data_IF_507515560292
#
_entry.id   IF_507515560292
#
_cell.length_a   1.000
_cell.length_b   1.000
_cell.length_c   1.000
_cell.angle_alpha   90.00
_cell.angle_beta   90.00
_cell.angle_gamma   90.00
#
_symmetry.space_group_name_H-M   'P 1'
#
loop_
_entity.id
_entity.type
_entity.pdbx_description
1 polymer ?
#
# COMPACT_ATOMS: atom_id res chain seq x y z
N UNK A 1 -2.36 -2.46 -16.48
CA UNK A 1 -2.79 -1.38 -15.86
C UNK A 1 -3.29 -1.32 -14.63
N UNK A 2 -3.15 -0.93 -13.02
CA UNK A 2 -3.43 -1.23 -11.98
C UNK A 2 -4.99 -0.51 -11.95
N UNK A 3 -5.74 -1.00 -10.76
CA UNK A 3 -7.23 -0.05 -10.49
C UNK A 3 -7.05 0.17 -8.92
N UNK A 4 -6.57 0.18 -8.39
CA UNK A 4 -6.30 1.08 -7.06
C UNK A 4 -4.85 1.09 -6.63
N UNK A 5 -4.34 2.36 -5.46
CA UNK A 5 -3.42 2.45 -5.13
C UNK A 5 -3.56 2.40 -3.49
N UNK A 6 -2.40 1.63 -2.94
CA UNK A 6 -2.63 1.72 -1.89
C UNK A 6 -1.18 1.75 -0.69
N UNK A 7 -1.84 2.78 -0.11
CA UNK A 7 -0.61 3.14 0.95
C UNK A 7 -1.04 2.68 2.46
N UNK A 8 0.14 2.77 3.54
CA UNK A 8 -0.04 2.47 4.65
C UNK A 8 0.94 3.50 5.50
N UNK A 9 -0.06 3.78 6.63
CA UNK A 9 0.31 4.52 7.76
C UNK A 9 -0.07 3.99 9.19
N UNK A 10 0.91 4.33 10.31
CA UNK A 10 0.27 4.55 11.56
C UNK A 10 0.09 5.84 12.52
N UNK A 11 -0.32 5.83 13.71
CA UNK A 11 -0.41 7.35 14.51
C UNK A 11 0.82 7.91 14.88
N UNK A 12 2.27 7.51 14.28
CA UNK A 12 3.02 7.88 15.10
C UNK A 12 4.15 8.37 14.24
N UNK A 13 3.38 8.28 12.40
CA UNK A 13 4.70 8.41 11.48
C UNK A 13 3.59 8.56 10.01
N UNK A 14 3.90 10.09 9.66
CA UNK A 14 3.74 10.42 8.47
C UNK A 14 2.06 10.59 8.18
N UNK A 15 1.31 10.46 8.83
CA UNK A 15 -0.39 10.37 8.64
C UNK A 15 -0.75 11.79 7.89
N UNK A 16 0.32 12.66 8.16
CA UNK A 16 0.02 14.22 7.51
C UNK A 16 0.10 14.40 6.26
N UNK A 17 1.24 13.26 5.93
CA UNK A 17 0.98 13.25 4.09
C UNK A 17 0.03 12.69 3.57
N UNK A 18 -1.23 11.79 4.42
CA UNK A 18 -1.80 11.29 3.65
C UNK A 18 -2.85 12.46 2.44
N UNK A 19 -3.46 13.71 2.91
CA UNK A 19 -3.77 14.18 2.05
C UNK A 19 -3.20 14.69 0.73
N UNK A 20 -1.83 14.98 0.97
CA UNK A 20 -0.83 15.65 -0.01
C UNK A 20 -0.95 14.23 -0.65
N UNK A 21 -0.64 12.90 -0.64
CA UNK A 21 -0.27 11.52 -1.43
C UNK A 21 -1.61 11.74 -2.30
N UNK A 22 -3.05 11.34 -1.32
CA UNK A 22 -4.08 11.23 -2.13
C UNK A 22 -4.37 12.12 -3.12
N UNK A 23 -4.19 13.33 -2.79
CA UNK A 23 -5.09 14.58 -4.12
C UNK A 23 -3.47 13.83 -5.02
N UNK A 24 -2.20 13.77 -4.88
CA UNK A 24 -1.27 13.52 -5.92
C UNK A 24 -1.74 12.78 -6.82
N UNK A 25 -2.06 11.36 -6.15
CA UNK A 25 -2.46 9.98 -6.76
C UNK A 25 -3.70 10.33 -7.63
N UNK A 26 -4.60 11.21 -6.90
CA UNK A 26 -6.14 11.43 -8.27
C UNK A 26 -5.92 12.37 -9.10
N UNK A 27 -4.80 13.24 -8.88
CA UNK A 27 -4.37 14.55 -10.05
C UNK A 27 -4.11 13.14 -11.33
N UNK A 28 -2.86 12.65 -11.25
CA UNK A 28 -2.37 11.76 -12.08
C UNK A 28 -3.25 11.06 -12.92
N UNK A 29 -3.97 10.06 -12.01
CA UNK A 29 -4.83 8.98 -12.11
C UNK A 29 -5.96 8.89 -11.59
N UNK A 30 -7.06 9.97 -12.06
CA UNK A 30 -8.57 10.51 -11.59
C UNK A 30 -9.59 9.19 -11.97
N UNK A 31 -9.61 8.17 -12.41
CA UNK A 31 -9.78 6.81 -12.20
C UNK A 31 -9.69 5.91 -11.75
N UNK A 32 -8.58 6.10 -10.38
CA UNK A 32 -7.77 5.10 -9.69
C UNK A 32 -8.52 5.26 -8.14
N UNK A 33 -8.79 4.38 -7.89
CA UNK A 33 -8.96 4.22 -6.26
C UNK A 33 -7.97 4.65 -5.79
N UNK A 34 -8.18 4.90 -4.25
CA UNK A 34 -6.72 5.07 -3.37
C UNK A 34 -7.49 4.82 -2.13
N UNK A 35 -6.62 4.16 -1.74
CA UNK A 35 -6.92 3.72 -0.15
C UNK A 35 -5.78 3.66 0.91
N UNK A 36 -6.23 3.81 2.26
CA UNK A 36 -5.43 4.19 3.01
C UNK A 36 -5.26 2.70 4.50
N UNK A 37 -4.42 1.76 4.48
CA UNK A 37 -4.32 0.93 5.38
C UNK A 37 -3.56 1.55 6.80
N UNK A 38 -4.57 2.22 7.66
CA UNK A 38 -4.18 2.84 9.20
C UNK A 38 -4.35 1.84 9.92
N UNK A 39 -3.26 1.76 10.73
CA UNK A 39 -2.55 1.08 12.13
C UNK A 39 -3.30 2.41 13.07
N UNK A 40 -4.26 2.15 14.00
CA UNK A 40 -4.52 2.34 15.15
C UNK A 40 -5.45 1.93 15.77
N UNK A 41 -5.61 2.72 17.06
CA UNK A 41 -6.66 2.08 18.27
C UNK A 41 -7.79 3.72 18.01
N UNK A 42 -8.13 4.38 17.12
CA UNK A 42 -9.25 5.05 16.93
C UNK A 42 -10.19 4.24 16.23
N UNK A 43 -11.24 4.91 16.61
CA UNK A 43 -12.55 4.56 16.09
C UNK A 43 -13.10 5.52 14.30
N UNK A 44 -13.93 4.47 14.17
CA UNK A 44 -14.32 4.62 12.78
C UNK A 44 -15.11 6.47 12.57
N UNK A 45 -15.42 6.60 13.98
CA UNK A 45 -15.89 8.35 14.26
C UNK A 45 -15.13 8.94 14.45
N UNK A 46 -13.81 8.69 14.80
CA UNK A 46 -12.86 9.90 15.51
C UNK A 46 -12.38 10.93 14.10
N UNK A 47 -12.74 12.18 14.76
CA UNK A 47 -12.29 13.49 13.73
C UNK A 47 -10.99 13.43 12.79
N UNK A 48 -10.21 12.95 13.14
CA UNK A 48 -9.10 12.67 12.11
C UNK A 48 -9.22 11.11 11.82
N UNK A 49 -9.98 10.41 11.32
CA UNK A 49 -10.33 9.22 10.80
C UNK A 49 -11.50 10.38 9.24
N UNK A 50 -12.57 10.92 10.25
CA UNK A 50 -13.44 11.05 9.26
C UNK A 50 -12.56 12.50 8.33
N UNK A 51 -11.82 13.03 8.56
CA UNK A 51 -11.15 13.94 8.18
C UNK A 51 -10.27 13.05 6.61
N UNK A 52 -9.29 12.27 7.13
CA UNK A 52 -9.01 11.65 6.14
C UNK A 52 -9.75 10.63 5.38
N UNK A 53 -10.91 10.52 5.20
CA UNK A 53 -11.94 10.25 4.43
C UNK A 53 -12.66 10.65 3.15
N UNK A 54 -12.02 12.11 3.31
CA UNK A 54 -12.13 13.28 2.61
C UNK A 54 -11.54 13.19 1.72
N UNK A 55 -10.06 12.82 1.43
CA UNK A 55 -9.39 12.65 0.40
C UNK A 55 -9.11 10.87 -0.15
N UNK A 56 -9.89 9.66 0.45
CA UNK A 56 -9.69 8.66 -0.06
C UNK A 56 -10.56 7.33 0.73
N UNK A 57 -10.50 6.05 0.54
CA UNK A 57 -10.69 5.05 1.50
C UNK A 57 -9.68 4.71 2.69
N UNK A 58 -10.34 4.90 4.04
CA UNK A 58 -9.63 4.64 4.96
C UNK A 58 -10.02 3.09 5.39
N UNK A 59 -9.01 2.79 5.63
CA UNK A 59 -9.40 1.16 6.51
C UNK A 59 -8.50 1.19 7.36
N UNK A 60 -9.31 0.67 9.03
CA UNK A 60 -8.35 0.78 10.12
C UNK A 60 -7.96 -0.64 10.14
N UNK A 61 -6.86 -0.82 11.13
CA UNK A 61 -6.24 -1.98 11.18
C UNK A 61 -6.20 -1.29 13.01
N UNK A 62 -6.34 -2.47 13.80
CA UNK A 62 -6.22 -2.22 15.15
C UNK A 62 -4.39 -2.25 15.89
N UNK A 63 -4.06 -1.75 16.51
CA UNK A 63 -2.56 -2.54 17.01
C UNK A 63 -2.71 -3.53 17.92
N UNK A 64 -1.46 -4.42 17.44
CA UNK A 64 -1.41 -5.42 17.90
C UNK A 64 -0.52 -5.19 18.81
N UNK A 65 -0.35 -5.51 20.10
CA UNK A 65 0.37 -5.68 20.89
C UNK A 65 2.20 -6.13 20.79
N UNK A 66 3.01 -5.71 20.93
CA UNK A 66 4.91 -6.78 20.87
C UNK A 66 4.93 -6.48 19.74
N UNK A 67 4.38 -5.66 18.49
CA UNK A 67 5.08 -5.62 17.34
C UNK A 67 4.94 -3.87 16.83
N UNK A 68 5.82 -3.40 16.84
CA UNK A 68 5.93 -2.00 16.27
C UNK A 68 4.94 -1.61 15.14
N UNK A 69 4.42 -0.49 15.39
CA UNK A 69 2.89 0.18 14.47
C UNK A 69 3.35 0.21 12.94
N UNK A 70 5.32 0.81 12.84
CA UNK A 70 5.36 0.96 11.36
C UNK A 70 5.42 0.14 10.57
N UNK A 71 5.72 -1.20 11.45
CA UNK A 71 6.01 -2.72 10.65
C UNK A 71 4.65 -3.44 10.51
N UNK A 72 3.67 -3.15 11.51
CA UNK A 72 2.17 -3.39 11.02
C UNK A 72 1.94 -2.30 10.25
N UNK A 73 2.01 -1.21 10.20
CA UNK A 73 1.60 -0.35 8.48
C UNK A 73 2.16 -1.29 7.23
N UNK A 74 2.98 -0.99 7.19
CA UNK A 74 3.90 -1.87 6.33
C UNK A 74 3.37 -3.46 5.49
N UNK A 75 2.91 -4.10 6.80
CA UNK A 75 2.17 -5.37 6.66
C UNK A 75 0.21 -5.02 6.10
N UNK A 76 0.33 -4.37 6.63
CA UNK A 76 -1.24 -3.91 6.66
C UNK A 76 -1.90 -3.61 4.94
N UNK A 77 -1.05 -3.04 4.75
CA UNK A 77 -1.64 -2.33 3.13
C UNK A 77 -1.27 -3.64 1.98
N UNK A 78 -0.40 -5.21 2.45
CA UNK A 78 -0.48 -6.10 1.67
C UNK A 78 -1.53 -6.80 1.99
N UNK A 79 -2.00 -7.26 3.21
CA UNK A 79 -3.47 -7.44 4.06
C UNK A 79 -4.37 -6.72 3.01
N UNK A 80 -4.57 -5.50 2.99
CA UNK A 80 -5.99 -4.73 2.28
C UNK A 80 -5.72 -5.15 0.87
N UNK A 81 -4.44 -4.79 0.13
CA UNK A 81 -4.70 -5.49 -1.33
C UNK A 81 -5.17 -7.00 -1.20
N UNK A 82 -5.11 -7.98 -0.92
CA UNK A 82 -5.85 -9.53 -0.76
C UNK A 82 -7.10 -9.04 -0.23
N UNK A 83 -7.74 -8.11 -0.12
CA UNK A 83 -9.07 -8.16 0.22
C UNK A 83 -9.82 -7.41 -0.92
N UNK A 84 -9.34 -7.48 -1.64
CA UNK A 84 -9.79 -6.68 -3.41
C UNK A 84 -9.59 -7.57 -4.15
N UNK A 85 -9.49 -9.08 -4.30
CA UNK A 85 -9.35 -10.42 -5.05
C UNK A 85 -9.39 -9.86 -6.36
N UNK A 86 -10.37 -9.25 -7.11
CA UNK A 86 -9.97 -9.15 -8.52
C UNK A 86 -9.13 -7.90 -9.16
N UNK A 87 -8.86 -7.03 -7.89
CA UNK A 87 -8.65 -5.45 -8.43
C UNK A 87 -6.58 -5.68 -8.38
N UNK A 88 -6.04 -5.13 -9.47
CA UNK A 88 -4.45 -4.77 -9.80
C UNK A 88 -4.38 -3.92 -8.76
N UNK A 89 -3.69 -3.75 -7.75
CA UNK A 89 -3.22 -2.76 -6.51
C UNK A 89 -1.66 -3.06 -6.61
N UNK A 90 -1.59 -1.55 -7.11
CA UNK A 90 -0.32 -0.86 -6.74
C UNK A 90 -0.20 -0.74 -4.95
N UNK A 91 0.79 -0.87 -4.33
CA UNK A 91 1.16 -0.79 -3.28
C UNK A 91 2.75 0.00 -3.00
N UNK A 92 2.53 1.28 -2.42
CA UNK A 92 3.29 1.92 -2.51
C UNK A 92 3.76 2.36 -0.60
N UNK A 93 4.50 3.13 -0.59
CA UNK A 93 4.80 4.12 0.53
C UNK A 93 4.21 5.19 0.89
N UNK A 94 3.23 5.63 2.28
CA UNK A 94 3.02 7.13 2.41
C UNK A 94 3.44 8.30 1.78
N UNK A 95 4.86 8.15 1.75
CA UNK A 95 5.77 9.05 0.99
C UNK A 95 6.07 9.46 -0.45
N UNK A 96 5.38 8.25 -0.82
CA UNK A 96 5.42 8.40 -2.47
C UNK A 96 4.44 9.06 -3.19
N UNK A 97 4.65 9.95 -4.55
CA UNK A 97 3.63 11.17 -5.22
C UNK A 97 4.17 10.48 -6.40
N UNK A 98 3.27 9.98 -7.43
CA UNK A 98 3.90 10.27 -8.38
C UNK A 98 4.00 11.38 -8.86
N UNK A 99 4.99 11.97 -9.48
CA UNK A 99 5.38 13.08 -10.31
C UNK A 99 4.93 13.59 -12.15
N UNK A 100 4.60 12.27 -12.80
CA UNK A 100 4.01 12.28 -14.15
C UNK A 100 3.48 11.10 -14.37
N UNK A 101 2.77 11.52 -15.51
CA UNK A 101 1.19 10.48 -15.46
C UNK A 101 1.82 9.38 -16.01
N UNK A 102 2.68 9.13 -16.65
CA UNK A 102 3.49 8.13 -17.49
C UNK A 102 4.75 7.37 -16.87
N UNK A 103 4.39 7.55 -15.26
CA UNK A 103 5.26 6.85 -14.05
C UNK A 103 5.21 5.50 -14.28
N UNK A 104 3.81 5.26 -13.95
CA UNK A 104 3.57 3.52 -13.93
C UNK A 104 3.65 2.67 -15.13
N UNK A 105 3.70 3.24 -16.85
CA UNK A 105 3.86 2.58 -17.48
C UNK A 105 5.39 2.21 -17.72
N UNK A 106 6.10 3.22 -17.32
CA UNK A 106 7.87 3.43 -17.10
C UNK A 106 8.25 2.81 -16.56
N UNK A 107 7.33 2.57 -15.15
CA UNK A 107 8.03 1.62 -14.40
C UNK A 107 7.67 0.12 -14.45
N UNK A 108 6.01 -0.22 -15.26
CA UNK A 108 5.99 -1.68 -14.81
C UNK A 108 5.85 -2.16 -16.35
N UNK A 109 6.35 -1.61 -17.35
CA UNK A 109 6.27 -2.00 -18.79
C UNK A 109 5.83 -3.15 -19.18
N UNK A 110 5.38 -3.81 -18.41
CA UNK A 110 5.04 -5.52 -18.13
C UNK A 110 3.30 -5.24 -17.80
N UNK A 111 2.33 -6.13 -18.61
CA UNK A 111 1.41 -6.85 -18.32
C UNK A 111 1.35 -7.96 -16.76
N UNK A 112 1.04 -7.25 -15.68
CA UNK A 112 1.15 -8.54 -14.76
C UNK A 112 0.07 -8.89 -14.43
N UNK A 113 -0.60 -9.64 -15.18
CA UNK A 113 -1.55 -11.17 -14.41
C UNK A 113 -0.94 -11.75 -13.59
N UNK A 114 -1.69 -11.93 -12.38
CA UNK A 114 -1.45 -13.37 -11.48
C UNK A 114 -0.31 -13.08 -10.65
N UNK A 115 0.87 -11.94 -10.65
CA UNK A 115 2.13 -11.83 -9.99
C UNK A 115 2.13 -10.75 -8.92
N UNK A 116 2.90 -10.75 -8.33
CA UNK A 116 3.52 -9.93 -7.38
C UNK A 116 4.80 -8.88 -8.21
N UNK A 117 4.33 -7.77 -8.78
CA UNK A 117 5.74 -7.48 -9.47
C UNK A 117 5.99 -6.21 -8.35
N UNK A 118 6.77 -6.85 -8.31
CA UNK A 118 8.48 -5.24 -7.68
C UNK A 118 9.32 -4.55 -8.27
N UNK A 119 9.25 -3.35 -8.00
CA UNK A 119 10.00 -2.19 -8.91
C UNK A 119 10.42 -1.89 -8.07
N UNK A 120 12.03 -1.31 -8.80
CA UNK A 120 12.90 -0.54 -8.46
C UNK A 120 13.98 -1.46 -7.07
N UNK A 121 14.02 -2.88 -7.57
CA UNK A 121 14.66 -3.66 -7.00
C UNK A 121 16.39 -3.59 -7.39
N UNK A 122 16.65 -2.85 -8.14
CA UNK A 122 18.26 -2.50 -8.69
C UNK A 122 18.49 -1.04 -7.72
N UNK A 123 17.41 -0.47 -7.35
CA UNK A 123 17.60 0.96 -6.57
C UNK A 123 18.81 0.71 -5.29
N UNK A 124 18.65 -0.58 -5.09
CA UNK A 124 19.99 -0.36 -3.99
C UNK A 124 20.99 -1.36 -4.43
N UNK A 125 21.13 -1.60 -5.85
CA UNK A 125 22.44 -2.26 -6.32
C UNK A 125 23.98 -1.42 -6.16
N UNK A 126 24.71 -2.23 -5.46
CA UNK A 126 26.02 -1.65 -5.24
C UNK A 126 25.93 -0.53 -3.85
N UNK A 127 24.70 -0.58 -3.53
CA UNK A 127 24.44 0.06 -1.91
C UNK A 127 24.74 -0.74 -0.77
N UNK A 128 25.37 0.05 0.81
CA UNK A 128 25.45 -0.63 2.06
C UNK A 128 23.80 -1.23 2.07
N UNK A 129 22.77 -1.18 1.24
CA UNK A 129 22.00 -1.99 1.38
C UNK A 129 21.46 -2.93 0.43
N UNK A 130 22.12 -3.26 -0.41
CA UNK A 130 22.25 -4.18 -1.17
C UNK A 130 22.07 -5.92 -0.45
N UNK A 131 21.72 -6.55 -0.91
CA UNK A 131 20.86 -8.02 -0.11
C UNK A 131 20.20 -8.08 1.05
N UNK A 132 19.98 -6.89 2.07
CA UNK A 132 19.34 -6.53 3.33
C UNK A 132 17.65 -6.87 2.91
N UNK A 133 17.67 -6.76 1.95
CA UNK A 133 15.64 -6.11 1.56
C UNK A 133 15.80 -7.55 0.50
N UNK A 134 15.57 -9.03 1.35
CA UNK A 134 15.36 -10.09 0.35
C UNK A 134 14.00 -9.70 -0.37
N UNK A 135 13.86 -9.60 -1.67
CA UNK A 135 12.28 -9.54 -2.30
C UNK A 135 12.16 -10.94 -3.10
N UNK A 136 10.91 -11.33 -2.34
CA UNK A 136 10.36 -13.02 -2.60
C UNK A 136 9.55 -12.53 -3.71
N UNK A 137 9.82 -13.13 -4.56
CA UNK A 137 9.13 -13.39 -5.79
C UNK A 137 7.08 -14.29 -5.39
N UNK A 138 6.94 -13.72 -4.50
CA UNK A 138 5.63 -14.26 -4.17
C UNK A 138 4.36 -13.53 -5.12
N UNK A 139 4.01 -14.80 -6.08
CA UNK A 139 2.73 -14.43 -6.31
C UNK A 139 1.56 -13.93 -5.86
N UNK A 140 0.79 -12.98 -6.21
CA UNK A 140 -0.58 -12.34 -5.55
C UNK A 140 -1.47 -13.72 -5.67
N UNK A 141 -1.28 -14.66 -6.28
CA UNK A 141 -2.11 -15.98 -6.15
C UNK A 141 -1.57 -16.95 -4.64
N UNK A 142 -0.80 -16.73 -4.30
CA UNK A 142 -0.06 -17.36 -3.26
C UNK A 142 -0.15 -17.03 -2.06
N UNK A 143 -0.31 -15.32 -2.00
CA UNK A 143 -0.40 -14.67 -0.82
C UNK A 143 -2.29 -14.37 -0.80
N UNK A 144 -2.92 -14.51 -1.42
CA UNK A 144 -4.38 -14.21 -1.36
C UNK A 144 -4.75 -15.98 -1.07
N UNK A 145 -4.22 -16.89 -1.20
CA UNK A 145 -4.43 -18.21 -1.01
C UNK A 145 -4.19 -18.52 0.47
N UNK A 146 -2.66 -17.91 0.70
CA UNK A 146 -2.44 -17.92 2.56
C UNK A 146 -3.49 -17.30 3.09
N UNK A 147 -4.15 -16.16 2.85
CA UNK A 147 -4.87 -15.08 3.90
C UNK A 147 -5.93 -15.75 4.10
N UNK A 148 -6.44 -16.33 3.11
CA UNK A 148 -8.05 -17.19 2.27
C UNK A 148 -7.77 -18.38 3.17
N UNK A 149 -6.49 -19.15 3.97
CA UNK A 149 -6.71 -20.34 4.73
C UNK A 149 -7.02 -19.54 6.39
N UNK A 150 -8.55 -19.57 6.87
CA UNK A 150 -9.03 -19.00 8.15
C UNK A 150 -9.12 -20.95 8.50
N UNK A 151 -8.49 -21.03 9.85
CA UNK A 151 -8.07 -21.79 10.34
C UNK A 151 -9.91 -21.99 10.98
N UNK A 152 -10.13 -23.17 10.12
CA UNK A 152 -11.91 -23.87 10.64
C UNK A 152 -11.47 -24.13 12.46
#
# INVERSE_FOLDING_TARGET
MFDRIIVSTDDSHFKEYWPIVATAWKKFFPTKKISLAFVTNRTEDDALVLKMREYGEVVLYPVVGGVPTPNQAKMARHILAGTYGSEVCMIEDIDTVPLQADFVERVTGQKVADKLLTVGVEVYKGSPHEGKFPISNITAESFTKSINRRPR
#
